data_IF_558175426880
#
_entry.id   IF_558175426880
#
_cell.length_a   1.000
_cell.length_b   1.000
_cell.length_c   1.000
_cell.angle_alpha   90.00
_cell.angle_beta   90.00
_cell.angle_gamma   90.00
#
_symmetry.space_group_name_H-M   'P 1'
#
loop_
_entity.id
_entity.type
_entity.pdbx_description
1 polymer ?
#
# COMPACT_ATOMS: atom_id res chain seq x y z
N UNK A 1 -62.01 -32.04 33.74
CA UNK A 1 -61.98 -31.37 32.91
C UNK A 1 -61.89 -32.00 31.48
N UNK A 2 -62.52 -32.57 30.66
CA UNK A 2 -62.85 -33.67 29.56
C UNK A 2 -62.33 -32.45 28.06
N UNK A 3 -61.79 -33.23 27.16
CA UNK A 3 -61.00 -32.22 26.06
C UNK A 3 -62.43 -31.53 25.16
N UNK A 4 -62.56 -30.98 24.96
CA UNK A 4 -63.57 -30.74 24.22
C UNK A 4 -63.19 -31.52 22.80
N UNK A 5 -64.05 -32.24 22.12
CA UNK A 5 -64.17 -32.95 20.80
C UNK A 5 -65.00 -32.04 20.00
N UNK A 6 -63.82 -30.74 19.10
CA UNK A 6 -64.91 -30.12 18.35
C UNK A 6 -64.18 -29.75 17.24
N UNK A 7 -63.16 -30.22 16.78
CA UNK A 7 -62.32 -30.06 15.08
C UNK A 7 -63.49 -29.97 14.32
N UNK A 8 -63.92 -28.84 13.78
CA UNK A 8 -65.14 -29.03 12.62
C UNK A 8 -64.14 -29.37 11.54
N UNK A 9 -65.08 -30.34 10.95
CA UNK A 9 -64.86 -30.79 9.61
C UNK A 9 -63.76 -29.80 8.87
N UNK A 10 -64.13 -28.70 8.23
CA UNK A 10 -63.42 -27.87 8.02
C UNK A 10 -61.77 -27.68 8.42
N UNK A 11 -61.48 -27.34 9.69
CA UNK A 11 -60.37 -27.65 9.61
C UNK A 11 -59.48 -29.23 9.79
N UNK A 12 -60.30 -30.65 10.02
CA UNK A 12 -59.46 -31.49 9.46
C UNK A 12 -59.53 -31.50 7.87
N UNK A 13 -60.44 -30.89 7.34
CA UNK A 13 -59.80 -30.58 5.87
C UNK A 13 -58.75 -29.74 5.45
N UNK A 14 -59.06 -28.46 6.11
CA UNK A 14 -57.97 -27.80 5.90
C UNK A 14 -56.40 -28.41 6.38
N UNK A 15 -55.78 -29.03 7.23
CA UNK A 15 -54.97 -29.64 8.07
C UNK A 15 -54.83 -31.08 6.53
N UNK A 16 -55.63 -31.82 5.86
CA UNK A 16 -55.16 -33.12 5.32
C UNK A 16 -54.77 -31.85 4.03
N UNK A 17 -55.58 -30.96 3.27
CA UNK A 17 -55.26 -30.22 2.03
C UNK A 17 -53.97 -30.01 2.69
N UNK A 18 -53.32 -29.30 3.63
CA UNK A 18 -51.95 -28.77 3.99
C UNK A 18 -50.88 -29.63 3.51
N UNK A 19 -51.42 -31.33 3.53
CA UNK A 19 -50.33 -31.95 3.84
C UNK A 19 -50.44 -32.47 2.56
N UNK A 20 -51.17 -32.71 1.45
CA UNK A 20 -50.94 -32.77 -0.02
C UNK A 20 -49.66 -32.43 -0.48
N UNK A 21 -49.49 -33.45 -1.46
CA UNK A 21 -48.63 -32.94 -2.53
C UNK A 21 -48.79 -32.04 -3.77
N UNK A 22 -48.16 -30.93 -4.18
CA UNK A 22 -48.42 -30.33 -4.80
C UNK A 22 -49.29 -30.53 -6.13
N UNK A 23 -48.22 -31.92 -6.57
CA UNK A 23 -48.60 -32.87 -7.87
C UNK A 23 -50.01 -33.00 -7.71
N UNK A 24 -50.39 -33.66 -6.75
CA UNK A 24 -51.94 -34.06 -6.87
C UNK A 24 -53.03 -32.89 -7.29
N UNK A 25 -52.76 -31.69 -6.76
CA UNK A 25 -54.13 -30.92 -7.37
C UNK A 25 -53.80 -30.44 -8.60
N UNK A 26 -52.97 -30.42 -8.91
CA UNK A 26 -51.99 -30.37 -10.58
C UNK A 26 -53.01 -31.05 -11.33
N UNK A 27 -52.52 -32.15 -11.08
CA UNK A 27 -53.52 -33.44 -11.78
C UNK A 27 -54.83 -33.12 -11.38
N UNK A 28 -55.63 -33.00 -10.62
CA UNK A 28 -56.98 -32.53 -10.61
C UNK A 28 -57.51 -31.62 -11.75
N UNK A 29 -56.71 -30.58 -11.39
CA UNK A 29 -56.73 -29.22 -12.12
C UNK A 29 -56.67 -29.83 -13.72
N UNK A 30 -55.33 -30.76 -14.12
CA UNK A 30 -55.06 -31.01 -15.62
C UNK A 30 -56.42 -31.79 -16.36
N UNK A 31 -57.39 -32.70 -14.75
CA UNK A 31 -57.92 -33.96 -15.17
C UNK A 31 -59.00 -33.18 -15.37
N UNK A 32 -59.66 -31.97 -14.78
CA UNK A 32 -61.09 -30.78 -15.53
C UNK A 32 -60.96 -30.16 -16.27
N UNK A 33 -59.09 -30.01 -17.06
CA UNK A 33 -59.08 -28.99 -18.01
C UNK A 33 -59.07 -30.08 -19.08
N UNK A 34 -58.78 -30.93 -19.07
CA UNK A 34 -58.69 -32.33 -20.31
C UNK A 34 -60.38 -32.79 -20.41
N UNK A 35 -61.24 -32.64 -19.09
CA UNK A 35 -62.73 -33.13 -19.68
C UNK A 35 -63.12 -31.69 -20.45
N UNK A 36 -62.84 -30.73 -20.11
CA UNK A 36 -63.26 -29.46 -20.20
C UNK A 36 -63.06 -29.12 -22.24
N UNK A 37 -61.49 -29.55 -22.23
CA UNK A 37 -61.21 -28.32 -23.22
C UNK A 37 -60.96 -29.85 -24.54
N UNK A 38 -60.88 -31.26 -24.32
CA UNK A 38 -60.51 -32.32 -25.40
C UNK A 38 -61.89 -32.47 -25.97
N UNK A 39 -62.36 -32.20 -27.35
CA UNK A 39 -63.81 -32.54 -27.51
C UNK A 39 -64.17 -33.93 -27.88
N UNK A 40 -63.66 -34.61 -27.71
CA UNK A 40 -64.33 -35.75 -27.56
C UNK A 40 -64.71 -36.63 -26.26
N UNK A 41 -64.01 -35.58 -25.01
CA UNK A 41 -64.35 -35.99 -23.57
C UNK A 41 -65.89 -34.69 -23.44
N UNK A 42 -65.55 -33.92 -24.04
CA UNK A 42 -66.61 -32.57 -23.52
C UNK A 42 -67.83 -32.89 -24.98
N UNK A 43 -67.57 -33.99 -25.75
CA UNK A 43 -69.29 -34.27 -26.40
C UNK A 43 -69.86 -35.53 -25.42
N UNK A 44 -69.31 -36.09 -24.72
CA UNK A 44 -69.49 -37.16 -23.96
C UNK A 44 -70.37 -36.44 -22.62
N UNK A 45 -69.72 -35.50 -22.14
CA UNK A 45 -70.09 -34.59 -20.64
C UNK A 45 -71.78 -34.20 -20.87
N UNK A 46 -72.64 -34.89 -19.76
CA UNK A 46 -74.25 -34.27 -19.46
C UNK A 46 -73.73 -33.09 -19.25
N UNK A 47 -74.59 -31.42 -19.76
CA UNK A 47 -74.94 -30.05 -19.77
C UNK A 47 -74.55 -30.00 -18.13
N UNK A 48 -74.85 -30.86 -17.21
CA UNK A 48 -75.27 -30.82 -15.99
C UNK A 48 -74.23 -30.30 -15.09
N UNK A 49 -73.25 -31.40 -15.78
CA UNK A 49 -71.86 -31.23 -14.89
C UNK A 49 -70.93 -30.28 -15.36
N UNK A 50 -70.76 -29.73 -16.27
CA UNK A 50 -69.74 -28.41 -16.47
C UNK A 50 -69.78 -27.65 -15.60
N UNK A 51 -70.35 -26.60 -15.43
CA UNK A 51 -70.07 -25.84 -14.42
C UNK A 51 -69.44 -26.39 -13.23
N UNK A 52 -69.80 -27.69 -12.59
CA UNK A 52 -69.03 -28.16 -11.60
C UNK A 52 -67.45 -28.16 -12.02
N UNK A 53 -67.18 -28.66 -13.21
CA UNK A 53 -66.08 -28.71 -13.82
C UNK A 53 -65.41 -27.94 -13.84
N UNK A 54 -65.76 -26.55 -14.48
CA UNK A 54 -65.26 -25.27 -14.50
C UNK A 54 -64.77 -24.69 -12.75
N UNK A 55 -65.78 -25.08 -11.91
CA UNK A 55 -65.11 -24.80 -10.53
C UNK A 55 -63.86 -25.80 -10.01
N UNK A 56 -64.20 -26.96 -10.32
CA UNK A 56 -63.05 -27.55 -9.92
C UNK A 56 -61.44 -27.30 -10.77
N UNK A 57 -61.71 -26.99 -11.71
CA UNK A 57 -60.46 -26.63 -12.51
C UNK A 57 -59.71 -25.05 -11.80
N UNK A 58 -60.80 -24.15 -11.56
CA UNK A 58 -60.55 -22.71 -10.67
C UNK A 58 -59.74 -23.20 -9.80
N UNK A 59 -60.57 -24.06 -8.44
CA UNK A 59 -60.43 -23.95 -7.63
C UNK A 59 -59.07 -25.24 -7.38
N UNK A 60 -58.70 -26.37 -7.92
CA UNK A 60 -57.41 -26.93 -8.13
C UNK A 60 -56.51 -26.22 -8.47
N UNK A 61 -57.00 -25.60 -9.78
CA UNK A 61 -55.62 -24.76 -10.13
C UNK A 61 -54.99 -23.37 -9.51
N UNK A 62 -55.88 -22.92 -8.43
CA UNK A 62 -55.47 -21.63 -7.22
C UNK A 62 -54.72 -22.59 -6.37
N UNK A 63 -55.60 -23.49 -6.18
CA UNK A 63 -54.43 -24.08 -5.03
C UNK A 63 -53.42 -25.34 -5.43
N UNK A 64 -53.04 -25.18 -6.52
CA UNK A 64 -52.06 -26.07 -7.21
C UNK A 64 -50.96 -24.72 -7.34
N UNK A 65 -51.41 -23.52 -7.64
CA UNK A 65 -50.36 -22.36 -7.97
C UNK A 65 -49.68 -21.53 -6.57
N UNK A 66 -50.79 -22.12 -5.37
CA UNK A 66 -50.14 -21.84 -4.50
C UNK A 66 -49.03 -22.50 -3.76
N UNK A 67 -49.36 -24.16 -4.14
CA UNK A 67 -48.51 -25.10 -3.79
C UNK A 67 -47.23 -24.76 -4.00
N UNK A 68 -47.45 -24.20 -5.52
CA UNK A 68 -45.76 -24.49 -6.52
C UNK A 68 -45.62 -23.31 -5.68
N UNK A 69 -45.58 -22.10 -5.38
CA UNK A 69 -44.68 -20.94 -4.63
C UNK A 69 -44.73 -21.21 -3.35
N UNK A 70 -45.10 -21.91 -2.87
CA UNK A 70 -44.56 -22.54 -1.13
C UNK A 70 -43.40 -23.34 -1.72
N UNK A 71 -43.25 -23.87 -2.30
CA UNK A 71 -42.47 -25.07 -2.95
C UNK A 71 -41.04 -24.58 -3.31
N UNK A 72 -41.09 -23.53 -4.34
CA UNK A 72 -40.46 -22.42 -4.89
C UNK A 72 -39.95 -21.25 -4.00
N UNK A 73 -40.10 -20.90 -2.78
CA UNK A 73 -40.06 -20.19 -1.71
C UNK A 73 -39.32 -21.50 -0.96
N UNK A 74 -39.79 -22.32 -0.63
CA UNK A 74 -38.76 -22.94 0.61
C UNK A 74 -37.57 -23.98 -0.26
N UNK A 75 -37.34 -24.06 -1.59
CA UNK A 75 -35.95 -24.73 -2.22
C UNK A 75 -35.16 -23.40 -2.54
N UNK A 76 -35.64 -22.02 -2.54
CA UNK A 76 -35.21 -20.68 -2.77
C UNK A 76 -34.76 -20.55 -1.33
N UNK A 77 -35.66 -20.54 -0.20
CA UNK A 77 -34.63 -20.34 1.59
C UNK A 77 -33.49 -21.22 1.61
N UNK A 78 -33.81 -22.83 1.33
CA UNK A 78 -33.02 -23.51 1.32
C UNK A 78 -31.80 -23.45 0.74
N UNK A 79 -31.61 -22.77 -0.33
CA UNK A 79 -30.90 -22.89 -1.19
C UNK A 79 -30.31 -21.32 -0.92
N UNK A 80 -30.52 -20.50 0.30
CA UNK A 80 -30.07 -19.49 0.16
C UNK A 80 -29.29 -19.65 1.43
N UNK A 81 -29.74 -20.89 2.53
CA UNK A 81 -29.47 -21.46 3.48
C UNK A 81 -28.28 -22.47 3.52
N UNK A 82 -27.83 -23.22 2.25
CA UNK A 82 -26.59 -23.29 2.14
C UNK A 82 -26.01 -22.50 1.48
N UNK A 83 -26.19 -21.47 0.91
CA UNK A 83 -25.08 -20.59 0.31
C UNK A 83 -24.61 -19.47 1.46
N UNK A 84 -25.37 -19.81 2.58
CA UNK A 84 -24.71 -18.72 3.47
C UNK A 84 -23.94 -19.29 4.40
N UNK A 85 -24.13 -20.80 4.51
CA UNK A 85 -23.54 -21.82 5.00
C UNK A 85 -21.79 -22.25 4.52
N UNK A 86 -22.10 -22.13 3.21
CA UNK A 86 -20.91 -21.59 2.22
C UNK A 86 -19.86 -20.56 2.50
N UNK A 87 -20.25 -19.79 3.44
CA UNK A 87 -19.48 -18.51 3.70
C UNK A 87 -19.02 -18.13 4.83
N UNK A 88 -17.96 -19.06 4.60
CA UNK A 88 -16.69 -19.62 5.61
C UNK A 88 -16.05 -18.14 6.45
N UNK A 89 -15.93 -17.03 5.47
CA UNK A 89 -15.37 -15.53 5.76
C UNK A 89 -16.31 -14.74 5.26
N UNK A 90 -15.50 -13.49 5.43
CA UNK A 90 -16.08 -12.41 5.06
C UNK A 90 -14.61 -10.96 5.11
N UNK A 91 -14.52 -10.79 3.96
CA UNK A 91 -14.06 -9.55 3.69
C UNK A 91 -14.57 -8.13 4.21
N UNK A 92 -13.70 -7.55 4.97
CA UNK A 92 -14.26 -5.59 4.60
C UNK A 92 -13.25 -4.99 4.17
N UNK A 93 -13.32 -4.33 3.20
CA UNK A 93 -11.88 -3.25 2.08
C UNK A 93 -11.62 -2.50 3.15
N UNK A 94 -9.99 -2.27 3.73
CA UNK A 94 -9.97 -0.61 4.14
C UNK A 94 -9.16 0.26 2.94
N UNK A 95 -10.50 0.62 2.12
CA UNK A 95 -10.12 1.13 1.20
C UNK A 95 -9.05 2.72 1.42
N UNK A 96 -8.87 2.93 2.32
CA UNK A 96 -7.06 3.99 2.64
C UNK A 96 -6.29 3.36 2.33
N UNK A 97 -5.80 1.89 2.68
CA UNK A 97 -4.60 1.21 2.10
C UNK A 97 -4.84 0.43 0.68
N UNK A 98 -5.56 0.47 0.11
CA UNK A 98 -5.63 -0.09 -0.60
C UNK A 98 -4.91 0.66 -2.09
N UNK A 99 -4.08 0.35 -2.74
CA UNK A 99 -3.50 1.09 -3.97
C UNK A 99 -3.10 0.43 -5.46
N UNK A 100 -2.68 0.69 -6.07
CA UNK A 100 -1.82 0.09 -7.14
C UNK A 100 -0.80 1.21 -7.83
N UNK A 101 -0.10 0.78 -8.72
CA UNK A 101 1.20 1.10 -9.44
C UNK A 101 1.53 0.58 -10.42
N UNK A 102 2.10 0.92 -11.46
CA UNK A 102 2.99 0.43 -13.03
C UNK A 102 3.87 0.39 -12.87
N UNK A 103 5.16 -0.07 -12.76
CA UNK A 103 6.33 -0.27 -12.60
C UNK A 103 6.51 -0.95 -13.94
N UNK A 104 7.70 -0.34 -14.83
CA UNK A 104 8.72 -0.34 -15.88
C UNK A 104 9.77 -1.53 -15.64
N UNK A 105 9.80 -3.12 -16.00
CA UNK A 105 10.81 -3.23 -15.98
C UNK A 105 11.92 -3.54 -17.10
N UNK A 106 13.14 -4.18 -16.22
CA UNK A 106 14.61 -3.68 -17.12
C UNK A 106 14.43 -4.20 -18.65
N UNK A 107 13.40 -5.07 -19.28
CA UNK A 107 13.15 -5.59 -19.99
C UNK A 107 12.16 -5.00 -20.89
N UNK A 108 11.82 -3.88 -20.53
CA UNK A 108 10.85 -2.88 -20.69
C UNK A 108 9.29 -2.87 -20.84
N UNK A 109 9.03 -4.47 -20.22
CA UNK A 109 7.72 -4.99 -19.94
C UNK A 109 7.20 -3.91 -18.75
N UNK A 110 6.00 -3.71 -18.90
CA UNK A 110 4.91 -3.24 -17.88
C UNK A 110 4.50 -4.17 -17.20
N UNK A 111 4.48 -3.66 -14.94
CA UNK A 111 4.24 -4.77 -14.34
C UNK A 111 3.21 -3.48 -13.59
N UNK A 112 1.79 -4.16 -13.43
CA UNK A 112 0.81 -3.46 -13.00
C UNK A 112 0.78 -4.43 -11.32
N UNK A 113 0.86 -3.70 -10.40
CA UNK A 113 0.91 -4.36 -8.75
C UNK A 113 -0.60 -3.37 -8.23
N UNK A 114 -1.39 -4.35 -7.48
CA UNK A 114 -2.71 -4.24 -6.83
C UNK A 114 -2.53 -4.98 -5.34
N UNK A 115 -2.57 -3.48 -4.54
CA UNK A 115 -2.50 -4.37 -3.80
C UNK A 115 -3.55 -3.99 -2.53
N UNK A 116 -4.37 -4.84 -2.18
CA UNK A 116 -5.32 -3.98 -1.22
C UNK A 116 -5.43 -4.56 0.61
N UNK A 117 -6.19 -3.99 1.22
CA UNK A 117 -6.14 -4.58 2.50
C UNK A 117 -7.55 -4.63 3.06
N UNK A 118 -7.67 -5.60 3.92
CA UNK A 118 -8.73 -6.17 4.19
C UNK A 118 -8.99 -6.86 5.66
N UNK A 119 -9.73 -6.21 6.35
CA UNK A 119 -10.24 -7.19 7.87
C UNK A 119 -11.01 -7.81 7.40
N UNK A 120 -10.39 -9.15 7.61
CA UNK A 120 -10.96 -10.48 7.72
C UNK A 120 -11.70 -10.70 8.42
N UNK A 121 -12.94 -11.20 8.80
CA UNK A 121 -13.67 -12.50 9.32
C UNK A 121 -13.89 -13.53 9.67
N UNK A 122 -13.67 -14.48 10.52
CA UNK A 122 -13.95 -15.71 10.23
C UNK A 122 -15.55 -15.57 10.46
N UNK A 123 -16.22 -16.87 9.87
CA UNK A 123 -17.17 -17.13 10.19
C UNK A 123 -17.96 -18.29 10.45
N UNK A 124 -17.01 -19.59 10.28
CA UNK A 124 -17.33 -20.55 10.17
C UNK A 124 -17.17 -21.16 11.77
N UNK A 125 -16.94 -22.49 12.33
CA UNK A 125 -16.21 -22.83 13.72
C UNK A 125 -15.03 -23.50 13.62
N UNK A 126 -14.70 -23.73 12.52
CA UNK A 126 -12.96 -23.86 12.40
C UNK A 126 -12.15 -22.81 11.96
N UNK A 127 -10.92 -23.06 12.32
CA UNK A 127 -9.71 -21.84 11.44
C UNK A 127 -9.63 -21.92 9.94
N UNK A 128 -9.68 -20.69 9.59
CA UNK A 128 -9.99 -20.79 8.05
C UNK A 128 -8.50 -20.03 7.32
N UNK A 129 -7.32 -21.09 6.61
CA UNK A 129 -6.65 -20.57 5.94
C UNK A 129 -6.95 -20.01 4.20
N UNK A 130 -6.82 -18.64 4.25
CA UNK A 130 -7.02 -18.05 2.52
C UNK A 130 -5.31 -18.87 2.33
N UNK A 131 -5.59 -19.16 0.91
CA UNK A 131 -4.61 -19.75 -0.05
C UNK A 131 -4.62 -19.05 -1.52
N UNK A 132 -5.55 -18.08 -1.56
CA UNK A 132 -5.00 -17.67 -3.33
C UNK A 132 -6.45 -15.93 -3.30
N UNK A 133 -5.51 -15.87 -4.15
CA UNK A 133 -6.40 -14.59 -5.11
C UNK A 133 -6.05 -14.03 -6.50
N UNK A 134 -7.40 -13.42 -6.74
CA UNK A 134 -7.28 -13.24 -7.90
C UNK A 134 -7.75 -12.03 -8.63
N UNK A 135 -7.27 -11.21 -9.83
CA UNK A 135 -8.40 -10.27 -10.25
C UNK A 135 -9.68 -10.55 -11.21
N UNK A 136 -10.08 -10.28 -10.47
CA UNK A 136 -11.65 -10.75 -11.68
C UNK A 136 -11.61 -9.45 -12.41
N UNK A 137 -11.79 -8.14 -11.70
CA UNK A 137 -11.75 -6.91 -12.72
C UNK A 137 -10.76 -5.45 -12.15
N UNK A 138 -10.05 -4.90 -13.26
CA UNK A 138 -10.74 -4.92 -14.07
C UNK A 138 -9.83 -6.20 -15.26
N UNK A 139 -9.69 -6.59 -16.60
CA UNK A 139 -9.32 -7.44 -17.32
C UNK A 139 -8.15 -6.50 -17.70
N UNK A 140 -6.78 -7.34 -16.96
CA UNK A 140 -5.66 -6.52 -17.46
C UNK A 140 -5.02 -7.94 -18.61
N UNK A 141 -4.88 -7.28 -19.60
CA UNK A 141 -4.12 -8.35 -20.85
C UNK A 141 -2.53 -8.96 -20.00
N UNK A 142 -2.36 -9.82 -19.73
CA UNK A 142 -1.09 -10.62 -19.57
C UNK A 142 -1.27 -11.67 -18.38
N UNK A 143 0.34 -12.00 -18.26
CA UNK A 143 0.41 -13.51 -17.07
C UNK A 143 0.31 -12.75 -15.57
N UNK A 144 -0.55 -13.52 -15.10
CA UNK A 144 -0.25 -13.09 -13.34
C UNK A 144 1.32 -13.60 -12.76
N UNK A 145 2.10 -12.32 -13.05
CA UNK A 145 3.62 -12.96 -11.89
C UNK A 145 3.73 -13.17 -10.82
N UNK A 146 2.72 -12.98 -10.18
CA UNK A 146 2.57 -13.49 -8.34
C UNK A 146 1.10 -12.56 -7.87
N UNK A 147 0.76 -14.09 -7.22
CA UNK A 147 -0.40 -13.48 -6.27
C UNK A 147 -0.13 -14.01 -4.68
N UNK A 148 -0.49 -13.16 -3.87
CA UNK A 148 -0.55 -13.55 -2.30
C UNK A 148 -1.40 -13.36 -1.88
N UNK A 149 -2.00 -13.85 -0.52
CA UNK A 149 -2.94 -13.46 0.50
C UNK A 149 -2.25 -13.73 1.90
N UNK A 150 -2.07 -12.47 2.64
CA UNK A 150 -1.13 -12.72 3.74
C UNK A 150 -1.95 -12.70 4.58
N UNK A 151 -2.04 -13.20 6.18
CA UNK A 151 -2.85 -12.48 7.36
C UNK A 151 -2.19 -12.27 8.67
N UNK A 152 -2.63 -11.51 9.15
CA UNK A 152 -1.58 -11.09 10.43
C UNK A 152 -2.19 -12.05 11.44
N UNK A 153 -0.67 -12.67 12.21
CA UNK A 153 -0.93 -13.57 13.11
C UNK A 153 -1.69 -13.11 14.74
N UNK A 154 -2.66 -14.19 14.79
CA UNK A 154 -3.59 -13.86 15.82
C UNK A 154 -2.93 -12.57 17.24
N UNK A 155 -1.77 -13.14 17.89
CA UNK A 155 -1.14 -12.79 19.22
C UNK A 155 0.02 -11.86 18.37
N UNK A 156 0.67 -11.60 17.39
CA UNK A 156 1.62 -10.72 17.09
C UNK A 156 1.29 -9.40 15.80
N UNK A 157 2.82 -9.21 15.48
CA UNK A 157 2.84 -8.26 14.61
C UNK A 157 2.84 -8.82 12.63
N UNK A 158 3.46 -9.86 12.62
CA UNK A 158 4.14 -10.81 11.96
C UNK A 158 2.65 -11.08 10.48
N UNK A 159 2.86 -10.58 9.40
CA UNK A 159 2.28 -11.62 8.16
C UNK A 159 2.19 -12.70 7.59
N UNK A 160 1.51 -13.28 7.47
CA UNK A 160 2.34 -14.29 6.74
C UNK A 160 0.73 -15.78 6.29
N UNK A 161 1.48 -16.51 5.32
CA UNK A 161 0.23 -17.56 4.63
C UNK A 161 -0.54 -18.53 5.43
N UNK A 162 -0.98 -18.87 4.78
CA UNK A 162 -1.73 -20.43 5.48
C UNK A 162 -1.08 -21.80 4.72
N UNK A 163 -0.52 -21.48 3.85
CA UNK A 163 0.80 -22.93 3.34
C UNK A 163 1.67 -22.74 4.11
N UNK A 164 2.65 -21.42 4.61
CA UNK A 164 4.00 -21.20 4.48
C UNK A 164 4.07 -21.23 6.24
N UNK A 165 3.40 -20.36 6.54
CA UNK A 165 3.49 -19.86 8.04
C UNK A 165 2.00 -20.26 9.06
N UNK A 166 1.29 -20.90 8.06
CA UNK A 166 0.05 -21.53 8.98
C UNK A 166 -0.39 -20.58 9.88
N UNK A 167 -0.55 -19.23 9.15
CA UNK A 167 -1.56 -18.10 9.69
C UNK A 167 -2.58 -18.58 9.42
N UNK A 168 -3.65 -19.07 10.12
CA UNK A 168 -5.25 -19.06 10.18
C UNK A 168 -5.85 -18.08 11.27
N UNK A 169 -6.97 -17.77 10.57
CA UNK A 169 -8.02 -17.15 11.12
C UNK A 169 -9.15 -17.53 12.06
N UNK A 170 -8.97 -17.87 13.64
CA UNK A 170 -9.75 -18.64 14.21
C UNK A 170 -11.07 -18.17 14.46
N UNK A 171 -11.88 -19.24 14.96
CA UNK A 171 -13.29 -19.16 14.51
C UNK A 171 -13.64 -17.56 15.26
N UNK A 172 -14.55 -16.74 14.83
CA UNK A 172 -15.32 -15.66 15.18
C UNK A 172 -14.54 -14.70 15.22
N UNK A 173 -12.94 -14.74 15.07
CA UNK A 173 -12.37 -13.62 14.98
C UNK A 173 -12.35 -12.80 13.76
N UNK A 174 -11.69 -11.25 13.70
CA UNK A 174 -11.14 -10.64 13.28
C UNK A 174 -9.46 -10.22 13.03
N UNK A 175 -9.06 -10.58 11.72
CA UNK A 175 -7.70 -10.77 11.55
C UNK A 175 -7.29 -9.46 10.70
N UNK A 176 -6.27 -8.43 10.35
CA UNK A 176 -6.06 -7.82 8.95
C UNK A 176 -5.35 -9.28 7.93
N UNK A 177 -5.87 -8.30 6.62
CA UNK A 177 -5.24 -9.39 5.70
C UNK A 177 -4.89 -8.41 4.58
N UNK A 178 -3.49 -8.85 4.13
CA UNK A 178 -3.37 -8.17 2.67
C UNK A 178 -3.49 -9.12 1.35
N UNK A 179 -3.80 -8.61 0.31
CA UNK A 179 -3.82 -8.98 -1.27
C UNK A 179 -2.61 -8.47 -1.93
N UNK A 180 -1.75 -9.33 -2.69
CA UNK A 180 -1.13 -8.80 -3.50
C UNK A 180 -1.25 -9.33 -4.81
N UNK A 181 -1.53 -8.35 -5.91
CA UNK A 181 -1.05 -9.15 -7.03
C UNK A 181 -0.20 -8.52 -7.88
N UNK A 182 0.13 -9.44 -8.88
CA UNK A 182 1.67 -8.37 -9.66
C UNK A 182 0.98 -9.22 -11.55
N UNK A 183 0.69 -8.65 -11.85
CA UNK A 183 0.24 -8.84 -13.37
C UNK A 183 1.04 -7.96 -14.52
N UNK A 184 1.65 -8.76 -15.29
CA UNK A 184 2.63 -8.43 -16.80
C UNK A 184 1.34 -7.63 -17.68
N UNK A 185 1.71 -6.30 -17.42
CA UNK A 185 0.35 -5.44 -18.70
C UNK A 185 -0.09 -4.41 -17.87
N UNK A 186 -0.71 -3.02 -18.60
CA UNK A 186 -1.45 -2.12 -17.84
C UNK A 186 -2.79 -2.20 -18.05
N UNK A 187 -3.48 -1.64 -16.81
CA UNK A 187 -4.94 -1.56 -16.87
C UNK A 187 -5.11 -0.44 -18.05
N UNK A 188 -6.49 -0.63 -18.59
CA UNK A 188 -7.01 0.11 -19.83
C UNK A 188 -7.09 1.18 -18.99
N UNK A 189 -7.18 2.93 -19.22
CA UNK A 189 -7.22 3.92 -18.90
C UNK A 189 -5.78 4.40 -18.59
N UNK A 190 -6.13 5.53 -18.05
CA UNK A 190 -4.92 6.64 -17.15
C UNK A 190 -4.56 6.35 -16.22
N UNK A 191 -3.20 6.32 -16.21
CA UNK A 191 -2.46 6.09 -14.80
C UNK A 191 -2.46 6.47 -13.57
N UNK A 192 -3.59 7.73 -14.22
CA UNK A 192 -3.64 8.83 -12.64
C UNK A 192 -4.97 8.72 -12.18
N UNK A 193 -6.03 7.83 -12.25
CA UNK A 193 -6.77 7.72 -11.84
C UNK A 193 -7.03 6.19 -11.16
N UNK A 194 -8.08 6.52 -9.77
CA UNK A 194 -8.26 5.41 -9.18
C UNK A 194 -9.15 4.18 -9.71
N UNK A 195 -8.59 3.33 -9.54
CA UNK A 195 -8.96 1.93 -10.07
C UNK A 195 -9.88 0.74 -9.63
N UNK A 196 -10.90 0.61 -10.19
CA UNK A 196 -12.32 -0.11 -9.41
C UNK A 196 -11.85 -1.43 -9.64
N UNK A 197 -10.89 -1.89 -8.45
CA UNK A 197 -10.92 -4.05 -8.33
C UNK A 197 -11.97 -4.51 -8.05
N UNK A 198 -11.86 -5.53 -8.60
CA UNK A 198 -12.93 -6.91 -7.75
C UNK A 198 -11.62 -8.16 -7.52
N UNK A 199 -11.48 -8.53 -6.08
CA UNK A 199 -10.91 -9.40 -5.99
C UNK A 199 -11.67 -10.90 -5.73
N UNK A 200 -11.46 -11.80 -6.32
CA UNK A 200 -11.51 -13.43 -5.62
C UNK A 200 -10.58 -13.96 -5.08
N UNK A 201 -10.95 -13.88 -3.72
CA UNK A 201 -10.26 -14.59 -2.51
C UNK A 201 -10.87 -15.72 -2.12
N UNK A 202 -9.76 -17.27 -2.07
CA UNK A 202 -9.88 -18.31 -1.94
C UNK A 202 -9.81 -18.62 -0.44
N UNK A 203 -10.14 -19.24 0.09
CA UNK A 203 -9.98 -20.37 1.15
C UNK A 203 -9.37 -21.90 0.96
N UNK A 204 -8.86 -22.78 1.73
CA UNK A 204 -8.06 -23.58 1.58
C UNK A 204 -9.77 -24.79 1.12
N UNK A 205 -10.41 -24.67 1.42
CA UNK A 205 -11.34 -25.40 0.91
C UNK A 205 -12.00 -25.10 -0.51
N UNK A 206 -11.56 -24.08 -1.16
CA UNK A 206 -11.72 -23.58 -2.42
C UNK A 206 -12.97 -22.83 -1.83
N UNK A 207 -13.53 -22.26 -1.55
CA UNK A 207 -14.85 -21.33 -1.43
C UNK A 207 -13.77 -19.67 -1.76
N UNK A 208 -14.88 -19.38 -2.89
CA UNK A 208 -14.17 -18.28 -2.86
C UNK A 208 -15.36 -17.19 -2.82
N UNK A 209 -14.74 -16.04 -2.36
CA UNK A 209 -15.16 -14.70 -2.09
C UNK A 209 -15.06 -13.53 -3.10
N UNK A 210 -15.75 -12.88 -2.92
CA UNK A 210 -15.63 -11.88 -4.03
C UNK A 210 -15.70 -10.43 -3.79
N UNK A 211 -14.75 -9.83 -3.53
CA UNK A 211 -14.86 -7.93 -2.93
C UNK A 211 -14.40 -7.05 -4.26
N UNK A 212 -14.72 -5.84 -4.18
CA UNK A 212 -15.10 -4.90 -4.66
C UNK A 212 -14.78 -3.66 -4.12
N UNK A 213 -13.08 -3.37 -4.44
CA UNK A 213 -12.30 -2.48 -3.91
C UNK A 213 -11.67 -1.10 -4.77
N UNK A 214 -11.90 0.26 -3.94
CA UNK A 214 -11.33 0.92 -5.01
C UNK A 214 -10.17 1.16 -4.32
N UNK A 215 -9.11 1.07 -5.28
CA UNK A 215 -7.73 1.02 -5.07
C UNK A 215 -7.35 2.21 -5.76
N UNK A 216 -6.58 3.16 -5.05
CA UNK A 216 -5.84 4.53 -5.05
C UNK A 216 -4.56 4.52 -6.54
N UNK A 217 -4.32 5.06 -7.11
CA UNK A 217 -3.20 4.98 -8.02
C UNK A 217 -2.25 6.02 -7.45
N UNK A 218 -0.97 5.44 -7.68
CA UNK A 218 0.46 6.15 -7.38
C UNK A 218 0.35 7.15 -7.72
N UNK A 219 -0.13 8.35 -7.82
CA UNK A 219 -0.37 9.60 -7.95
C UNK A 219 1.44 10.31 -7.89
N UNK A 220 2.22 9.99 -9.38
CA UNK A 220 3.27 10.84 -9.49
C UNK A 220 3.24 12.34 -8.75
N UNK A 221 4.17 12.37 -7.79
CA UNK A 221 4.18 13.45 -7.39
C UNK A 221 4.29 14.71 -8.18
N UNK A 222 3.41 15.45 -8.36
CA UNK A 222 3.26 16.77 -9.18
C UNK A 222 4.88 17.22 -8.94
N UNK A 223 5.96 17.72 -10.18
CA UNK A 223 6.92 18.23 -9.94
C UNK A 223 6.41 19.31 -9.07
N UNK A 224 7.09 19.94 -7.53
CA UNK A 224 6.29 21.21 -7.17
C UNK A 224 6.39 22.65 -8.07
N UNK A 225 5.01 23.00 -7.96
CA UNK A 225 4.95 24.36 -9.06
C UNK A 225 5.40 25.76 -7.85
N UNK A 226 5.96 25.03 -7.07
CA UNK A 226 6.67 26.72 -6.18
C UNK A 226 7.83 26.99 -7.20
N UNK A 227 7.90 28.12 -7.03
CA UNK A 227 9.16 28.97 -7.98
C UNK A 227 10.13 28.29 -7.79
N UNK A 228 11.31 27.63 -8.71
CA UNK A 228 12.57 27.72 -8.04
C UNK A 228 13.07 29.21 -7.95
N UNK A 229 13.05 29.67 -6.47
CA UNK A 229 13.97 30.38 -6.49
C UNK A 229 15.65 30.91 -6.78
N UNK A 230 15.37 31.14 -8.67
CA UNK A 230 16.82 31.30 -9.56
C UNK A 230 17.50 32.77 -9.09
N UNK A 231 18.24 32.73 -8.06
CA UNK A 231 18.89 33.84 -8.14
C UNK A 231 19.41 34.34 -9.79
N UNK A 232 19.41 35.42 -10.21
CA UNK A 232 19.28 35.78 -11.84
C UNK A 232 21.71 35.74 -11.74
N UNK A 233 21.44 34.69 -12.35
CA UNK A 233 23.26 34.38 -11.80
C UNK A 233 23.94 35.75 -12.60
N UNK A 234 23.29 36.57 -13.84
CA UNK A 234 24.05 37.49 -14.41
C UNK A 234 23.75 38.46 -13.54
N UNK A 235 22.62 38.64 -12.68
CA UNK A 235 23.09 40.17 -11.97
C UNK A 235 23.66 40.06 -10.62
N UNK A 236 24.20 38.78 -10.05
CA UNK A 236 25.35 38.56 -9.08
C UNK A 236 26.96 39.08 -9.43
N UNK A 237 27.34 40.21 -8.98
CA UNK A 237 28.33 40.85 -9.61
C UNK A 237 29.93 40.14 -8.37
N UNK A 238 29.59 39.23 -7.30
CA UNK A 238 30.78 38.96 -6.73
C UNK A 238 30.79 37.53 -7.79
N UNK A 239 31.96 37.52 -8.62
CA UNK A 239 32.28 35.76 -8.80
C UNK A 239 32.58 35.15 -8.20
N UNK A 240 32.85 35.04 -6.59
CA UNK A 240 32.97 33.79 -5.66
C UNK A 240 31.12 33.46 -5.26
N UNK A 241 30.27 34.08 -5.04
CA UNK A 241 29.25 34.75 -5.18
C UNK A 241 28.46 33.53 -6.17
N UNK A 242 29.10 33.96 -7.57
CA UNK A 242 28.52 33.88 -8.76
C UNK A 242 28.64 32.12 -8.89
N UNK A 243 29.56 31.82 -8.77
CA UNK A 243 30.20 30.71 -9.60
C UNK A 243 29.11 29.75 -7.96
N UNK A 244 28.87 29.92 -6.82
CA UNK A 244 28.54 29.01 -5.91
C UNK A 244 27.11 28.88 -6.35
N UNK A 245 26.65 29.75 -6.44
CA UNK A 245 25.56 30.51 -6.97
C UNK A 245 24.69 29.57 -8.22
N UNK A 246 26.33 29.03 -9.20
CA UNK A 246 25.50 28.09 -10.44
C UNK A 246 25.90 27.07 -10.40
N UNK A 247 26.77 26.35 -8.72
CA UNK A 247 26.52 24.81 -8.92
C UNK A 247 25.62 24.86 -7.89
N UNK A 248 24.88 25.75 -6.95
CA UNK A 248 23.61 25.07 -6.11
C UNK A 248 22.54 24.98 -6.98
N UNK A 249 22.18 26.01 -7.85
CA UNK A 249 21.18 25.72 -9.10
C UNK A 249 21.49 24.64 -9.90
N UNK A 250 22.25 24.20 -10.17
CA UNK A 250 22.57 23.07 -11.22
C UNK A 250 21.81 21.54 -10.43
N UNK A 251 22.38 21.86 -8.64
CA UNK A 251 22.09 21.05 -7.80
C UNK A 251 20.65 20.60 -7.68
N UNK A 252 19.85 21.53 -7.61
CA UNK A 252 18.37 22.07 -7.42
C UNK A 252 17.73 21.04 -8.56
N UNK A 253 18.33 21.46 -9.65
CA UNK A 253 17.70 20.78 -11.40
C UNK A 253 18.06 19.44 -11.44
N UNK A 254 18.98 18.45 -10.97
CA UNK A 254 19.66 17.06 -10.35
C UNK A 254 18.91 16.73 -9.11
N UNK A 255 18.43 17.70 -8.14
CA UNK A 255 17.80 17.01 -7.13
C UNK A 255 16.14 16.68 -7.58
N UNK A 256 15.66 17.82 -8.31
CA UNK A 256 14.49 17.50 -9.07
C UNK A 256 14.14 15.87 -9.76
N UNK A 257 15.59 15.81 -10.16
CA UNK A 257 15.36 14.49 -10.74
C UNK A 257 15.56 13.23 -10.29
N UNK A 258 16.23 13.62 -9.32
CA UNK A 258 17.01 12.34 -7.99
C UNK A 258 16.80 13.20 -6.55
N UNK A 259 15.46 12.94 -6.24
CA UNK A 259 15.06 13.13 -4.99
C UNK A 259 15.16 12.49 -3.92
N UNK A 260 14.96 12.49 -2.97
CA UNK A 260 14.46 11.59 -1.69
C UNK A 260 13.36 10.39 -1.61
N UNK A 261 12.26 10.70 -3.15
CA UNK A 261 11.61 9.73 -2.88
C UNK A 261 12.00 8.65 -4.27
N UNK A 262 13.46 9.09 -4.79
CA UNK A 262 13.88 7.30 -5.41
C UNK A 262 14.96 7.77 -4.42
N UNK A 263 15.60 7.59 -3.16
CA UNK A 263 16.03 7.89 -2.74
C UNK A 263 17.92 7.96 -2.65
N UNK A 264 17.19 9.44 -3.62
CA UNK A 264 19.17 9.92 -3.71
C UNK A 264 18.91 11.46 -3.09
N UNK A 265 20.09 11.83 -3.70
CA UNK A 265 20.23 13.39 -3.10
C UNK A 265 20.85 14.17 -4.27
N UNK A 266 20.59 14.31 -5.66
CA UNK A 266 20.20 14.94 -6.82
C UNK A 266 21.60 14.41 -7.15
N UNK A 267 22.67 15.06 -7.39
CA UNK A 267 24.27 14.98 -7.76
C UNK A 267 25.02 13.25 -7.04
N UNK A 268 24.21 13.51 -5.73
CA UNK A 268 25.33 12.48 -5.25
C UNK A 268 24.94 10.49 -5.51
N UNK A 269 25.54 9.86 -5.42
CA UNK A 269 26.05 8.51 -5.50
C UNK A 269 27.24 7.92 -5.26
N UNK A 270 26.60 6.85 -4.74
CA UNK A 270 27.54 5.35 -4.02
C UNK A 270 28.48 4.37 -4.40
N UNK A 271 29.33 4.30 -4.68
CA UNK A 271 29.58 3.26 -5.10
C UNK A 271 30.08 2.35 -4.03
N UNK A 272 29.12 1.14 -3.91
CA UNK A 272 29.59 -0.01 -2.61
C UNK A 272 29.95 -1.51 -3.43
N UNK A 273 30.29 -2.05 -3.17
CA UNK A 273 30.80 -3.68 -3.89
C UNK A 273 31.54 -3.30 -4.65
N UNK A 274 32.11 -2.28 -5.34
CA UNK A 274 32.50 -1.94 -6.98
C UNK A 274 31.29 -1.96 -8.16
N UNK A 275 29.73 -1.52 -7.44
CA UNK A 275 28.83 -1.11 -7.90
C UNK A 275 28.67 0.32 -7.57
N UNK A 276 28.91 1.36 -8.62
CA UNK A 276 27.84 2.32 -8.60
C UNK A 276 26.36 2.33 -8.41
N UNK A 277 25.98 3.39 -7.31
CA UNK A 277 24.62 3.41 -7.53
C UNK A 277 23.84 5.11 -6.99
N UNK A 278 22.98 5.14 -7.94
CA UNK A 278 23.01 6.60 -8.12
C UNK A 278 22.17 6.48 -6.46
N UNK A 279 21.51 6.13 -6.41
CA UNK A 279 20.74 5.90 -4.52
C UNK A 279 21.88 5.41 -3.15
N UNK A 280 21.59 6.59 -2.33
CA UNK A 280 22.02 6.50 -1.33
C UNK A 280 21.37 5.23 -0.19
N UNK A 281 21.81 3.95 0.01
CA UNK A 281 21.02 3.13 0.94
C UNK A 281 20.37 3.72 2.02
N UNK A 282 19.13 3.62 2.60
CA UNK A 282 18.60 3.99 3.37
C UNK A 282 18.37 2.98 4.82
N UNK A 283 18.11 3.27 6.02
CA UNK A 283 18.26 2.48 7.07
C UNK A 283 16.84 1.17 6.79
N UNK A 284 17.02 0.73 5.54
CA UNK A 284 16.39 -0.60 5.06
C UNK A 284 16.23 -1.43 5.88
N UNK A 285 15.79 -2.31 6.85
CA UNK A 285 16.11 -3.59 7.41
C UNK A 285 15.52 -4.84 7.05
N UNK A 286 16.53 -5.93 6.86
CA UNK A 286 16.64 -6.79 6.15
C UNK A 286 16.30 -8.14 7.70
N UNK A 287 15.37 -8.67 7.51
CA UNK A 287 15.70 -9.68 8.44
C UNK A 287 16.13 -11.10 8.44
N UNK A 288 16.78 -11.14 9.65
CA UNK A 288 17.78 -12.35 9.97
C UNK A 288 19.24 -11.88 9.48
N UNK A 289 19.52 -10.47 9.27
CA UNK A 289 21.16 -10.27 7.93
C UNK A 289 21.78 -9.02 9.47
N UNK A 290 23.01 -9.33 9.29
CA UNK A 290 23.99 -9.18 9.74
C UNK A 290 24.22 -7.53 8.91
N UNK A 291 23.33 -7.32 7.81
CA UNK A 291 23.74 -6.17 6.90
C UNK A 291 23.05 -5.01 8.25
N UNK A 292 22.08 -5.33 9.04
CA UNK A 292 21.43 -4.30 9.83
C UNK A 292 21.88 -3.86 11.05
N UNK A 293 23.95 -3.92 10.89
CA UNK A 293 24.45 -3.21 11.76
C UNK A 293 24.24 -1.81 11.16
N UNK A 294 24.53 -0.58 12.66
CA UNK A 294 24.11 0.75 12.25
C UNK A 294 25.53 1.51 11.71
N UNK A 295 26.66 0.97 11.58
CA UNK A 295 27.77 1.04 10.76
C UNK A 295 27.98 0.21 9.84
N UNK A 296 28.71 0.37 8.74
CA UNK A 296 29.08 -0.43 7.51
C UNK A 296 30.23 -0.99 8.47
N UNK A 297 30.75 -2.33 7.87
CA UNK A 297 31.80 -2.96 8.41
C UNK A 297 33.16 -2.82 7.22
N UNK A 298 32.79 -2.52 5.85
CA UNK A 298 33.33 -1.96 4.78
C UNK A 298 33.31 -0.82 4.62
N UNK A 299 32.83 0.10 5.33
CA UNK A 299 33.34 1.74 4.88
C UNK A 299 34.30 2.46 4.53
N UNK A 300 35.21 1.58 4.73
CA UNK A 300 36.96 2.42 4.20
C UNK A 300 36.54 1.85 2.75
N UNK A 301 36.11 1.05 2.10
CA UNK A 301 35.70 0.35 0.49
C UNK A 301 34.45 1.62 0.20
N UNK A 302 33.75 2.46 1.04
CA UNK A 302 32.50 2.32 0.38
C UNK A 302 33.11 3.82 -0.07
N UNK A 303 32.48 4.33 -1.23
CA UNK A 303 32.60 5.97 -1.33
C UNK A 303 31.22 6.58 -1.88
N UNK A 304 30.45 8.08 -1.08
CA UNK A 304 30.44 8.64 -1.43
C UNK A 304 29.96 9.62 -1.84
N UNK A 305 30.71 9.86 -3.48
CA UNK A 305 30.53 11.24 -4.13
C UNK A 305 29.65 11.92 -4.58
N UNK A 306 29.88 13.40 -5.05
CA UNK A 306 28.86 13.82 -5.88
C UNK A 306 30.06 14.93 -6.80
N UNK A 307 29.56 15.45 -8.00
CA UNK A 307 30.54 16.21 -9.04
C UNK A 307 29.89 17.76 -8.41
N UNK A 308 29.08 18.06 -7.93
CA UNK A 308 28.28 19.46 -7.25
C UNK A 308 28.91 19.53 -5.88
N UNK A 309 29.41 18.64 -5.03
CA UNK A 309 30.43 19.24 -4.35
C UNK A 309 31.94 19.26 -4.46
N UNK A 310 32.51 18.20 -5.12
CA UNK A 310 33.55 18.77 -5.55
C UNK A 310 33.79 19.75 -6.25
N UNK A 311 32.65 20.03 -6.78
CA UNK A 311 33.05 21.62 -7.86
C UNK A 311 33.20 22.42 -6.32
N UNK A 312 32.19 22.34 -5.60
CA UNK A 312 32.26 23.72 -4.38
C UNK A 312 33.82 23.82 -3.64
N UNK A 313 34.16 22.78 -3.75
CA UNK A 313 35.53 22.36 -2.92
C UNK A 313 36.62 22.63 -3.86
N UNK A 314 36.56 22.82 -5.28
CA UNK A 314 37.33 23.42 -5.99
C UNK A 314 37.37 24.40 -5.96
N UNK A 315 36.01 25.23 -6.02
CA UNK A 315 36.12 26.72 -5.97
C UNK A 315 37.41 27.36 -4.53
N UNK A 316 37.04 26.10 -3.54
CA UNK A 316 37.30 26.97 -2.12
C UNK A 316 38.84 26.71 -2.14
N UNK A 317 39.35 25.91 -2.73
CA UNK A 317 40.74 25.62 -3.27
C UNK A 317 41.70 26.45 -4.06
N UNK A 318 40.75 27.07 -4.54
CA UNK A 318 41.56 28.10 -5.74
C UNK A 318 41.55 29.05 -4.78
N UNK A 319 40.83 29.63 -3.56
CA UNK A 319 41.36 30.96 -2.78
C UNK A 319 42.51 31.11 -2.31
N UNK A 320 42.88 32.06 -2.26
CA UNK A 320 44.37 32.25 -1.80
C UNK A 320 44.16 33.08 -0.70
N UNK A 321 43.46 34.08 -0.19
CA UNK A 321 43.72 34.94 0.78
C UNK A 321 42.15 34.25 1.59
N UNK A 322 42.31 34.64 3.36
CA UNK A 322 41.04 34.39 4.05
C UNK A 322 40.07 35.11 4.22
N UNK A 323 39.75 36.16 3.44
CA UNK A 323 38.72 37.38 3.16
C UNK A 323 38.22 36.65 2.38
N UNK A 324 38.62 35.80 1.16
CA UNK A 324 37.80 35.16 -0.06
C UNK A 324 37.44 33.54 0.91
N UNK A 325 37.77 33.11 1.43
CA UNK A 325 37.22 32.02 2.05
C UNK A 325 36.72 32.40 3.53
N UNK A 326 36.61 33.42 3.89
CA UNK A 326 35.06 34.19 4.42
C UNK A 326 33.91 34.30 4.05
N UNK A 327 34.37 35.29 2.41
CA UNK A 327 33.27 35.52 1.86
C UNK A 327 32.65 34.23 1.06
N UNK A 328 33.35 33.11 0.45
CA UNK A 328 32.61 31.57 0.16
C UNK A 328 31.81 31.07 1.08
N UNK A 329 32.54 31.00 2.56
CA UNK A 329 31.81 30.36 3.85
C UNK A 329 30.34 31.46 4.00
N UNK A 330 30.50 32.80 4.16
CA UNK A 330 29.31 33.71 4.19
C UNK A 330 28.13 33.26 2.76
N UNK A 331 28.68 33.21 2.20
CA UNK A 331 28.27 32.56 0.57
C UNK A 331 27.05 31.62 0.97
N UNK A 332 28.00 30.36 1.32
CA UNK A 332 26.93 29.33 1.28
C UNK A 332 26.01 29.40 2.49
N UNK A 333 26.47 29.43 3.88
CA UNK A 333 25.65 29.69 5.01
C UNK A 333 24.74 30.89 4.65
N UNK A 334 24.66 31.79 4.30
CA UNK A 334 23.47 32.90 3.79
C UNK A 334 22.76 32.04 2.61
N UNK A 335 22.56 31.12 2.47
CA UNK A 335 21.82 30.43 1.55
C UNK A 335 21.04 29.02 2.40
N UNK A 336 21.60 29.06 3.45
CA UNK A 336 20.72 27.90 4.23
C UNK A 336 19.24 28.29 4.57
N UNK A 337 18.98 29.85 4.59
CA UNK A 337 17.92 30.81 4.86
C UNK A 337 16.80 30.15 4.27
N UNK A 338 15.45 29.97 4.65
CA UNK A 338 14.55 29.34 3.91
C UNK A 338 14.01 30.58 2.63
N UNK A 339 14.13 32.00 2.89
CA UNK A 339 14.25 33.15 2.09
C UNK A 339 15.08 33.26 0.68
N UNK A 340 16.01 32.60 0.34
CA UNK A 340 17.08 32.33 -0.49
C UNK A 340 16.28 30.84 -1.16
N UNK A 341 15.51 29.97 -0.83
CA UNK A 341 15.13 29.05 -1.33
C UNK A 341 15.73 27.78 -1.84
N UNK A 342 17.25 27.49 -1.07
CA UNK A 342 18.14 26.72 -1.12
C UNK A 342 17.90 25.92 -0.67
N UNK A 343 16.79 25.02 -0.01
CA UNK A 343 16.16 24.25 1.44
C UNK A 343 16.75 22.98 0.54
N UNK A 344 16.26 22.73 -0.03
CA UNK A 344 16.32 21.67 -0.97
C UNK A 344 17.27 20.92 -0.89
N UNK A 345 18.51 21.52 -1.30
CA UNK A 345 19.47 21.37 -1.01
C UNK A 345 20.62 21.96 -0.40
N UNK A 346 19.94 21.92 1.01
CA UNK A 346 21.02 21.79 2.27
C UNK A 346 22.27 21.52 2.39
N UNK A 347 21.67 20.11 2.12
CA UNK A 347 22.29 18.73 2.57
C UNK A 347 24.02 19.03 1.66
N UNK A 348 23.99 19.55 0.17
CA UNK A 348 24.86 20.28 -0.39
C UNK A 348 25.78 20.87 0.62
N UNK A 349 25.31 21.88 0.62
CA UNK A 349 25.77 23.35 1.70
C UNK A 349 26.56 22.93 2.85
N UNK A 350 25.91 22.07 3.81
CA UNK A 350 26.51 21.39 4.55
C UNK A 350 27.26 20.71 4.95
N UNK A 351 27.52 19.77 3.36
CA UNK A 351 28.80 18.58 3.38
C UNK A 351 29.87 19.32 2.89
N UNK A 352 29.31 20.57 2.01
CA UNK A 352 30.78 21.65 1.20
C UNK A 352 31.11 22.67 2.39
N UNK A 353 30.71 23.02 3.75
CA UNK A 353 31.22 23.43 5.07
C UNK A 353 31.83 22.75 5.85
N UNK A 354 31.25 21.08 5.67
CA UNK A 354 32.13 20.57 6.72
C UNK A 354 33.43 20.05 6.20
N UNK A 355 33.48 19.59 4.87
CA UNK A 355 34.57 19.33 4.36
C UNK A 355 35.68 20.21 4.10
N UNK A 356 35.37 21.72 4.54
CA UNK A 356 36.43 22.69 4.53
C UNK A 356 36.28 22.95 6.31
N UNK A 357 35.89 21.73 7.29
CA UNK A 357 36.11 22.16 8.44
C UNK A 357 35.43 23.20 9.44
N UNK A 358 34.21 23.62 8.89
CA UNK A 358 33.27 24.31 9.27
C UNK A 358 31.94 24.24 9.59
N UNK A 359 31.56 22.29 10.02
CA UNK A 359 30.13 21.90 10.17
C UNK A 359 29.46 21.95 11.35
N UNK A 360 30.10 22.89 12.74
CA UNK A 360 29.41 23.44 13.56
C UNK A 360 28.79 24.32 13.10
N UNK A 361 29.66 26.10 12.53
CA UNK A 361 28.71 26.95 11.86
C UNK A 361 27.48 26.55 10.71
N UNK A 362 27.75 25.00 9.83
CA UNK A 362 26.59 24.77 8.63
C UNK A 362 25.70 24.10 9.28
N UNK A 363 25.59 23.57 10.78
CA UNK A 363 24.42 23.24 11.17
C UNK A 363 23.60 24.15 12.06
N UNK A 364 24.46 24.86 12.88
CA UNK A 364 24.01 26.01 13.35
C UNK A 364 23.01 27.12 12.58
N UNK A 365 23.52 27.16 11.63
CA UNK A 365 22.93 27.75 10.19
C UNK A 365 21.75 27.24 9.63
N UNK A 366 21.85 26.04 9.71
CA UNK A 366 21.03 25.10 9.26
C UNK A 366 19.65 25.10 10.28
N UNK A 367 20.33 24.70 11.35
CA UNK A 367 18.87 24.63 12.43
C UNK A 367 17.98 25.93 12.46
N UNK A 368 18.42 27.41 12.28
CA UNK A 368 18.02 28.90 12.38
C UNK A 368 17.27 28.78 11.04
N UNK A 369 18.15 28.46 10.11
CA UNK A 369 17.34 28.67 8.64
C UNK A 369 16.56 27.91 7.73
N UNK A 370 16.62 26.89 8.79
CA UNK A 370 15.57 26.07 7.91
C UNK A 370 14.32 25.64 8.28
N UNK A 371 13.19 25.54 7.82
CA UNK A 371 12.06 25.20 9.16
C UNK A 371 11.64 23.87 9.23
N UNK A 372 11.53 23.20 10.23
CA UNK A 372 11.60 21.83 11.21
C UNK A 372 10.01 21.58 10.34
N UNK A 373 10.47 20.53 10.44
CA UNK A 373 9.28 19.39 10.46
C UNK A 373 8.32 20.06 8.70
N UNK A 374 9.78 20.71 8.07
CA UNK A 374 8.60 20.97 6.57
C UNK A 374 8.23 19.83 6.15
N UNK A 375 7.41 19.78 5.15
CA UNK A 375 7.13 18.39 4.70
C UNK A 375 7.11 18.65 2.35
N UNK A 376 7.47 20.42 2.94
CA UNK A 376 7.71 20.64 1.20
C UNK A 376 8.85 20.34 0.79
N UNK A 377 9.81 21.48 1.45
CA UNK A 377 11.41 20.92 0.94
C UNK A 377 11.97 20.02 1.34
N UNK A 378 11.46 19.32 2.75
CA UNK A 378 12.52 18.55 4.05
C UNK A 378 13.75 19.29 3.80
N UNK A 379 13.89 20.21 3.56
CA UNK A 379 15.65 20.73 3.78
C UNK A 379 16.92 20.27 4.93
N UNK A 380 16.08 20.53 6.30
CA UNK A 380 16.57 20.03 7.20
C UNK A 380 16.81 18.14 7.54
N UNK A 381 15.26 17.48 7.29
CA UNK A 381 15.14 16.42 6.67
C UNK A 381 16.97 15.46 5.86
N UNK A 382 16.73 16.30 4.71
CA UNK A 382 17.55 16.17 3.94
C UNK A 382 19.51 16.20 4.30
N UNK A 383 18.92 17.10 4.81
CA UNK A 383 20.87 16.91 5.90
C UNK A 383 21.26 16.40 6.60
N UNK A 384 19.73 15.42 7.29
CA UNK A 384 19.85 14.69 8.52
C UNK A 384 19.86 13.32 7.59
N UNK A 385 19.54 12.94 6.90
CA UNK A 385 19.35 11.78 6.16
C UNK A 385 20.58 11.60 5.04
N UNK A 386 21.23 12.84 5.24
CA UNK A 386 22.66 12.83 4.34
C UNK A 386 23.50 12.12 5.14
N UNK A 387 23.80 13.02 6.17
CA UNK A 387 24.59 13.17 7.67
C UNK A 387 24.40 11.25 8.26
N UNK A 388 23.27 10.74 8.37
CA UNK A 388 22.63 9.65 8.55
C UNK A 388 23.46 8.35 7.58
N UNK A 389 23.67 8.88 6.24
CA UNK A 389 24.13 7.77 5.22
C UNK A 389 26.39 7.75 5.28
N UNK A 390 26.66 8.92 5.61
CA UNK A 390 28.01 9.34 5.76
C UNK A 390 27.96 8.76 7.17
N UNK A 391 27.28 9.12 8.38
CA UNK A 391 27.93 8.37 9.30
C UNK A 391 27.87 6.75 9.52
N UNK A 392 27.13 5.81 8.68
CA UNK A 392 27.01 4.19 8.40
C UNK A 392 28.25 3.66 7.38
N UNK A 393 28.55 4.95 6.22
CA UNK A 393 29.39 4.48 5.54
C UNK A 393 30.83 4.84 5.02
N UNK A 394 30.80 6.20 5.70
CA UNK A 394 32.33 6.70 5.81
C UNK A 394 32.30 7.48 7.28
N UNK A 395 32.15 6.83 8.13
CA UNK A 395 32.24 7.27 9.69
C UNK A 395 33.81 7.22 9.67
N UNK A 396 34.91 7.05 9.45
CA UNK A 396 35.98 6.96 9.62
C UNK A 396 36.59 8.32 9.25
N UNK A 397 36.12 9.49 8.63
CA UNK A 397 36.18 10.91 8.12
C UNK A 397 35.94 11.56 9.13
N UNK A 398 34.81 11.45 10.20
CA UNK A 398 34.52 12.04 11.11
C UNK A 398 35.50 12.56 12.02
N UNK A 399 36.08 13.09 13.81
CA UNK A 399 36.70 13.40 14.52
C UNK A 399 35.50 12.96 15.79
N UNK A 400 36.17 13.24 16.46
CA UNK A 400 35.33 12.79 17.81
C UNK A 400 34.72 14.25 18.18
N UNK A 401 35.48 15.67 17.98
CA UNK A 401 34.46 16.34 18.53
C UNK A 401 33.43 16.81 16.95
N UNK A 402 33.44 16.68 16.08
CA UNK A 402 32.28 16.11 15.20
C UNK A 402 31.65 15.26 15.04
N UNK A 403 31.84 14.30 16.02
CA UNK A 403 30.60 13.31 16.36
C UNK A 403 30.13 14.22 17.59
N UNK A 404 30.32 14.79 18.33
CA UNK A 404 30.18 15.99 19.40
C UNK A 404 28.86 16.41 18.92
N UNK A 405 29.37 17.37 17.88
CA UNK A 405 28.85 18.31 17.82
C UNK A 405 27.94 18.26 16.96
N UNK A 406 27.42 16.73 16.04
CA UNK A 406 26.20 16.31 15.66
C UNK A 406 25.36 15.51 16.59
N UNK A 407 25.86 15.54 17.82
CA UNK A 407 25.40 15.16 18.80
C UNK A 407 24.48 15.59 19.50
N UNK A 408 25.42 17.07 20.09
CA UNK A 408 24.33 18.10 20.41
C UNK A 408 23.17 18.44 19.64
N UNK A 409 23.70 18.94 18.24
CA UNK A 409 22.86 19.06 16.98
C UNK A 409 21.29 18.38 17.25
N UNK A 410 21.56 16.80 17.24
CA UNK A 410 20.59 16.22 17.19
C UNK A 410 19.91 16.38 18.59
N UNK A 411 20.40 16.57 19.73
CA UNK A 411 19.37 16.90 20.92
C UNK A 411 18.98 18.22 20.77
N UNK A 412 19.17 19.11 20.29
CA UNK A 412 18.23 20.27 20.16
C UNK A 412 17.50 20.21 19.24
N UNK A 413 17.39 19.59 17.85
CA UNK A 413 16.55 19.92 16.98
C UNK A 413 15.22 18.89 16.97
N UNK A 414 13.86 19.58 16.58
CA UNK A 414 12.60 18.57 16.49
C UNK A 414 13.04 18.00 15.21
N UNK A 415 13.40 17.61 14.81
CA UNK A 415 13.60 16.74 13.82
C UNK A 415 13.58 15.09 13.66
N UNK A 416 13.34 14.46 12.72
CA UNK A 416 13.52 12.87 12.58
C UNK A 416 14.71 12.70 12.80
N UNK A 417 15.90 11.95 13.61
CA UNK A 417 16.80 12.21 13.45
C UNK A 417 17.58 10.63 13.16
N UNK A 418 16.97 10.18 12.26
CA UNK A 418 17.59 8.62 11.96
C UNK A 418 18.27 8.18 11.74
N UNK A 419 18.36 7.57 13.58
CA UNK A 419 18.67 7.07 14.26
C UNK A 419 20.60 7.28 14.48
N UNK A 420 21.06 8.50 13.87
CA UNK A 420 22.32 9.33 14.16
C UNK A 420 22.84 8.47 15.49
N UNK A 421 21.81 9.00 16.52
CA UNK A 421 22.85 8.83 17.99
C UNK A 421 23.05 7.14 17.93
N UNK A 422 22.35 6.41 17.84
CA UNK A 422 22.82 5.25 17.76
C UNK A 422 24.03 4.59 17.10
N UNK A 423 24.27 5.07 15.62
CA UNK A 423 25.60 5.52 14.93
C UNK A 423 26.48 6.02 15.30
N UNK A 424 26.50 7.13 16.14
CA UNK A 424 27.44 7.74 17.00
C UNK A 424 28.03 6.91 17.84
N UNK A 425 27.47 5.75 18.58
CA UNK A 425 27.52 5.66 19.73
C UNK A 425 27.87 4.07 19.23
N UNK A 426 27.54 3.64 17.81
CA UNK A 426 28.54 2.58 17.62
C UNK A 426 29.63 2.96 16.67
N UNK A 427 30.28 4.31 15.97
CA UNK A 427 31.29 4.65 15.63
C UNK A 427 32.58 4.57 16.59
N UNK A 428 31.59 5.34 17.90
CA UNK A 428 32.43 5.59 19.68
C UNK A 428 32.98 3.55 20.06
N UNK A 429 32.24 3.27 20.09
CA UNK A 429 32.35 1.54 20.47
C UNK A 429 33.21 1.11 19.22
N UNK A 430 33.28 1.67 18.13
CA UNK A 430 34.03 0.42 17.05
C UNK A 430 35.56 1.06 17.34
N UNK A 431 35.79 2.77 17.44
CA UNK A 431 37.21 3.11 17.42
C UNK A 431 37.51 2.37 19.01
N UNK A 432 37.36 2.51 19.84
CA UNK A 432 38.09 2.03 21.05
C UNK A 432 38.06 0.43 20.88
N UNK A 433 37.82 -0.65 20.41
CA UNK A 433 38.53 -1.56 19.64
C UNK A 433 39.41 -1.76 18.73
N UNK A 434 39.14 -0.10 18.33
CA UNK A 434 40.48 -0.25 16.95
C UNK A 434 41.76 0.17 18.19
N UNK A 435 41.57 1.08 18.82
CA UNK A 435 42.90 1.74 19.69
C UNK A 435 43.11 0.67 20.69
N UNK A 436 42.76 -0.40 21.19
CA UNK A 436 42.80 -1.47 22.29
C UNK A 436 43.86 -2.94 21.51
N UNK A 437 43.84 -2.90 20.11
CA UNK A 437 44.55 -4.11 19.82
C UNK A 437 45.25 -3.56 18.84
#
# INVERSE_FOLDING_TARGET
MTPVEGATIFQKFSEAVKDLPAWIFSAFATTAAVLLFVPLANAELPMEYRPWLVISLVLFGVLAIFKWVVVVLRAWRAFQAEARVRKTFHLTPIAQQCHWSVSKQADGSMVTQIVANFAVKNQSSSPVGLVGVRVIKPKIKGDVLHDDILVRQQHGRMYGTAQVSDYRIAPGTTLPGQAMVMIRGEPGGSRERDLDVTLGIKDEDGNEQRVAVLCWGVKNAKPSDDPIPVEALYSITDPIEKDVAAVLQAEMVRYEKNNRSRGGFGSFYMTYDGRSDLQIPGDSWVMNTARNQEISETAEQNVIRSDSLDALLTIYSRLETSDERERYTNVLLSRLHEDRGYARVAYLIVMALWKVGLLGAALDAAMFGLPEDDQRTFGMSNVLMLLNAMLRFQHFQFTNDELDTIERFIQTSGEHTFRIPQKISAIRACRIIKTAG
#
